data_IF_042205963993
#
_entry.id   IF_042205963993
#
_cell.length_a   1.000
_cell.length_b   1.000
_cell.length_c   1.000
_cell.angle_alpha   90.00
_cell.angle_beta   90.00
_cell.angle_gamma   90.00
#
_symmetry.space_group_name_H-M   'P 1'
#
loop_
_entity.id
_entity.type
_entity.pdbx_description
1 polymer ?
#
# COMPACT_ATOMS: atom_id res chain seq x y z
N UNK A 1 13.99 9.61 -7.26
CA UNK A 1 12.59 9.05 -7.13
C UNK A 1 12.50 7.88 -7.97
N UNK A 2 12.99 8.08 -9.04
CA UNK A 2 13.40 6.65 -9.85
C UNK A 2 14.20 5.14 -8.99
N UNK A 3 15.05 5.56 -8.31
CA UNK A 3 15.68 4.27 -7.92
C UNK A 3 14.96 3.71 -7.16
N UNK A 4 13.77 3.87 -6.57
CA UNK A 4 12.77 3.33 -5.30
C UNK A 4 11.91 2.39 -6.44
N UNK A 5 11.41 3.00 -7.87
CA UNK A 5 10.77 2.45 -8.72
C UNK A 5 11.08 1.03 -9.30
N UNK A 6 12.33 1.31 -9.63
CA UNK A 6 13.66 0.38 -9.96
C UNK A 6 13.64 -0.65 -9.28
N UNK A 7 13.40 -0.66 -7.95
CA UNK A 7 13.67 -1.22 -7.01
C UNK A 7 12.09 -2.63 -6.83
N UNK A 8 10.87 -1.73 -7.37
CA UNK A 8 9.81 -2.60 -7.69
C UNK A 8 9.78 -3.83 -9.16
N UNK A 9 10.75 -3.39 -10.06
CA UNK A 9 10.62 -3.85 -11.42
C UNK A 9 12.11 -3.58 -12.34
N UNK A 10 13.04 -4.69 -12.69
CA UNK A 10 13.69 -3.84 -13.24
C UNK A 10 13.66 -4.68 -14.87
N UNK A 11 13.37 -3.59 -15.91
CA UNK A 11 12.81 -3.96 -16.82
C UNK A 11 14.15 -3.91 -17.98
N UNK A 12 15.17 -3.92 -17.61
CA UNK A 12 16.50 -3.98 -18.45
C UNK A 12 17.04 -2.76 -19.57
N UNK A 13 15.74 -2.69 -19.77
CA UNK A 13 15.28 -1.36 -20.78
C UNK A 13 13.92 -1.11 -20.79
N UNK A 14 13.10 0.20 -19.66
CA UNK A 14 12.48 0.77 -20.08
C UNK A 14 10.92 -0.06 -20.12
N UNK A 15 10.10 0.45 -19.70
CA UNK A 15 8.83 -0.20 -18.82
C UNK A 15 8.42 -1.36 -19.22
N UNK A 16 8.26 -2.30 -18.62
CA UNK A 16 7.27 -3.75 -18.77
C UNK A 16 7.87 -4.34 -20.06
N UNK A 17 9.21 -5.38 -19.99
CA UNK A 17 9.32 -6.67 -21.22
C UNK A 17 9.72 -7.63 -20.69
N UNK A 18 9.08 -8.99 -20.66
CA UNK A 18 9.31 -10.43 -19.78
C UNK A 18 10.67 -10.59 -19.93
N UNK A 19 10.96 -11.36 -18.80
CA UNK A 19 12.12 -11.23 -18.54
C UNK A 19 12.54 -10.20 -17.20
N UNK A 20 12.30 -9.40 -16.78
CA UNK A 20 12.37 -8.18 -15.61
C UNK A 20 12.47 -9.00 -14.27
N UNK A 21 13.27 -8.81 -13.67
CA UNK A 21 13.08 -8.92 -12.28
C UNK A 21 12.65 -7.80 -11.05
N UNK A 22 12.64 -8.14 -9.87
CA UNK A 22 12.22 -7.51 -8.94
C UNK A 22 13.44 -7.04 -7.93
N UNK A 23 13.84 -6.50 -7.89
CA UNK A 23 15.31 -6.19 -7.26
C UNK A 23 14.83 -6.26 -5.26
N UNK A 24 13.96 -5.60 -5.59
CA UNK A 24 13.26 -6.00 -4.10
C UNK A 24 12.96 -7.06 -3.28
N UNK A 25 12.22 -7.99 -3.86
CA UNK A 25 12.23 -9.38 -3.72
C UNK A 25 13.85 -10.07 -3.42
N UNK A 26 15.08 -9.71 -4.17
CA UNK A 26 16.64 -9.70 -4.59
C UNK A 26 17.13 -9.16 -3.23
N UNK A 27 16.64 -8.16 -2.61
CA UNK A 27 16.53 -7.70 -1.24
C UNK A 27 16.61 -7.99 -0.01
N UNK A 28 14.74 -8.38 -0.33
CA UNK A 28 14.02 -9.25 0.44
C UNK A 28 14.97 -10.54 1.39
N UNK A 29 15.54 -11.16 0.27
CA UNK A 29 16.24 -12.62 0.10
C UNK A 29 17.44 -12.06 1.23
N UNK A 30 17.98 -11.18 1.14
CA UNK A 30 19.12 -11.46 1.66
C UNK A 30 19.22 -10.74 3.05
N UNK A 31 18.14 -9.76 3.30
CA UNK A 31 17.68 -9.38 4.62
C UNK A 31 16.95 -10.53 5.25
N UNK A 32 16.17 -11.44 4.56
CA UNK A 32 15.21 -12.84 5.47
C UNK A 32 16.67 -13.56 5.81
N UNK A 33 17.30 -13.74 5.19
CA UNK A 33 18.41 -14.83 5.32
C UNK A 33 19.42 -14.51 6.18
N UNK A 34 19.34 -13.47 7.16
CA UNK A 34 20.29 -12.44 8.20
C UNK A 34 21.78 -13.01 8.57
N UNK A 35 22.27 -13.68 7.03
CA UNK A 35 24.23 -14.04 7.16
C UNK A 35 24.87 -12.97 7.36
N UNK A 36 25.94 -13.76 8.03
CA UNK A 36 27.31 -12.76 8.22
C UNK A 36 27.64 -12.46 6.91
N UNK A 37 28.34 -11.14 6.38
CA UNK A 37 28.87 -10.28 5.43
C UNK A 37 29.97 -11.58 4.78
N UNK A 38 30.29 -12.71 5.38
CA UNK A 38 31.33 -13.34 4.86
C UNK A 38 30.22 -14.81 3.81
N UNK A 39 29.21 -15.13 5.00
CA UNK A 39 27.89 -16.43 4.21
C UNK A 39 27.56 -15.67 3.47
N UNK A 40 26.91 -14.43 3.61
CA UNK A 40 26.52 -13.79 2.16
C UNK A 40 26.95 -13.42 0.77
N UNK A 41 28.25 -13.32 1.06
CA UNK A 41 29.10 -13.69 -0.13
C UNK A 41 29.06 -14.81 -1.10
N UNK A 42 28.46 -16.16 -0.28
CA UNK A 42 27.96 -17.77 -0.88
C UNK A 42 26.86 -17.61 -1.31
N UNK A 43 25.69 -16.32 -1.34
CA UNK A 43 24.80 -16.57 -1.42
C UNK A 43 24.53 -15.44 -3.19
N UNK A 44 23.87 -16.57 -3.59
CA UNK A 44 23.55 -15.67 -4.96
C UNK A 44 22.05 -15.85 -5.16
N UNK A 45 21.46 -14.57 -5.15
CA UNK A 45 20.32 -14.66 -5.33
C UNK A 45 19.84 -13.85 -7.08
N UNK A 46 18.99 -14.51 -7.81
CA UNK A 46 18.33 -14.60 -9.24
C UNK A 46 16.41 -14.35 -8.97
N UNK A 47 15.99 -13.52 -9.72
CA UNK A 47 14.33 -12.93 -9.56
C UNK A 47 13.54 -13.52 -10.59
N UNK A 48 12.48 -13.91 -10.69
CA UNK A 48 11.68 -14.23 -11.65
C UNK A 48 10.23 -12.97 -11.05
N UNK A 49 10.52 -11.89 -12.11
CA UNK A 49 8.80 -11.12 -12.03
C UNK A 49 7.77 -11.88 -13.00
N UNK A 50 6.98 -11.78 -12.25
CA UNK A 50 5.20 -12.22 -13.06
C UNK A 50 4.23 -11.31 -12.72
N UNK A 51 4.15 -10.26 -14.40
CA UNK A 51 3.46 -9.40 -14.23
C UNK A 51 1.91 -9.84 -13.39
N UNK A 52 1.51 -11.06 -14.35
CA UNK A 52 -0.11 -11.52 -13.86
C UNK A 52 0.22 -12.67 -12.32
N UNK A 53 -0.73 -12.44 -11.67
CA UNK A 53 -0.73 -13.22 -10.00
C UNK A 53 -1.35 -14.33 -10.51
N UNK A 54 -1.67 -15.41 -11.79
CA UNK A 54 -1.77 -16.31 -11.50
C UNK A 54 -0.86 -17.14 -12.20
N UNK A 55 -0.08 -16.12 -13.38
CA UNK A 55 1.19 -16.76 -13.20
C UNK A 55 2.33 -16.58 -12.16
N UNK A 56 2.43 -15.62 -11.26
CA UNK A 56 2.92 -16.12 -9.87
C UNK A 56 2.37 -16.83 -9.48
N UNK A 57 1.25 -17.10 -8.80
CA UNK A 57 0.98 -18.40 -8.23
C UNK A 57 1.71 -19.71 -8.92
N UNK A 58 1.47 -19.64 -9.71
CA UNK A 58 2.33 -20.82 -10.37
C UNK A 58 3.99 -21.16 -10.25
N UNK A 59 4.37 -19.76 -10.08
CA UNK A 59 6.42 -19.57 -9.72
C UNK A 59 6.61 -20.69 -8.58
N UNK A 60 7.75 -20.65 -8.19
CA UNK A 60 8.42 -22.10 -7.15
C UNK A 60 9.71 -21.27 -7.17
N UNK A 61 10.08 -21.05 -5.97
CA UNK A 61 11.64 -20.81 -5.23
C UNK A 61 12.31 -21.80 -5.79
N UNK A 62 13.17 -21.87 -6.12
CA UNK A 62 14.27 -23.17 -6.68
C UNK A 62 15.52 -22.52 -6.41
N UNK A 63 16.57 -23.77 -6.37
CA UNK A 63 17.72 -23.12 -5.28
C UNK A 63 18.74 -24.48 -5.65
N UNK A 64 19.50 -24.37 -5.71
CA UNK A 64 20.75 -24.96 -5.84
C UNK A 64 22.59 -24.84 -4.84
N UNK A 65 22.84 -25.85 -4.56
CA UNK A 65 23.98 -25.97 -3.76
C UNK A 65 25.16 -26.25 -4.88
N UNK A 66 26.11 -25.51 -5.03
CA UNK A 66 27.37 -25.84 -5.54
C UNK A 66 28.97 -25.73 -5.18
N UNK A 67 29.56 -26.55 -5.83
CA UNK A 67 31.03 -25.86 -4.75
C UNK A 67 31.58 -24.73 -5.99
N UNK A 68 31.93 -23.20 -5.06
CA UNK A 68 32.01 -22.17 -5.37
C UNK A 68 34.23 -22.16 -5.89
N UNK A 69 34.45 -20.83 -6.35
CA UNK A 69 35.82 -20.84 -7.05
C UNK A 69 36.79 -21.80 -5.93
N UNK A 70 36.57 -21.06 -4.73
CA UNK A 70 37.63 -21.52 -3.66
C UNK A 70 37.11 -23.23 -2.67
N UNK A 71 36.25 -23.57 -3.24
CA UNK A 71 36.09 -24.96 -2.85
C UNK A 71 34.64 -24.96 -1.80
N UNK A 72 34.58 -23.51 -1.33
CA UNK A 72 33.28 -23.53 -0.19
C UNK A 72 32.03 -23.87 -1.06
N UNK A 73 30.86 -23.89 -0.10
CA UNK A 73 29.86 -24.95 -0.71
C UNK A 73 29.03 -22.62 -1.15
N UNK A 74 28.24 -22.45 -2.59
CA UNK A 74 27.64 -21.44 -3.11
C UNK A 74 26.45 -22.16 -3.26
N UNK A 75 25.07 -20.80 -2.85
CA UNK A 75 23.96 -21.25 -2.70
C UNK A 75 23.12 -20.28 -4.51
N UNK A 76 23.16 -21.34 -4.99
CA UNK A 76 22.19 -20.15 -6.06
C UNK A 76 20.47 -20.54 -6.04
N UNK A 77 19.95 -19.39 -5.97
CA UNK A 77 18.50 -19.36 -5.82
C UNK A 77 17.72 -18.01 -6.25
N UNK A 78 17.07 -19.04 -6.27
CA UNK A 78 15.60 -17.85 -8.04
C UNK A 78 14.76 -17.70 -6.91
N UNK A 79 14.40 -16.67 -6.30
CA UNK A 79 13.17 -16.01 -6.16
C UNK A 79 11.63 -15.70 -7.32
N UNK A 80 10.90 -15.33 -6.39
CA UNK A 80 9.62 -15.00 -7.27
C UNK A 80 8.86 -13.49 -6.78
N UNK A 81 8.49 -12.85 -8.08
CA UNK A 81 8.21 -11.51 -7.35
C UNK A 81 6.76 -11.06 -8.21
N UNK A 82 6.11 -10.26 -7.67
CA UNK A 82 4.97 -9.86 -8.17
C UNK A 82 4.44 -8.90 -7.53
N UNK A 83 3.95 -7.37 -8.38
CA UNK A 83 3.53 -6.20 -8.04
C UNK A 83 1.68 -6.07 -7.65
N UNK A 84 1.36 -5.55 -7.17
CA UNK A 84 -0.21 -5.44 -6.89
C UNK A 84 -0.66 -3.84 -7.14
N UNK A 85 -1.48 -3.36 -7.71
CA UNK A 85 -1.50 -1.88 -7.79
C UNK A 85 -2.51 -1.55 -7.17
N UNK A 86 -3.40 -0.19 -6.96
CA UNK A 86 -4.79 -0.23 -6.57
C UNK A 86 -5.27 -0.33 -7.82
N UNK A 87 -7.01 -1.23 -7.55
CA UNK A 87 -7.75 -1.22 -8.65
C UNK A 87 -7.87 -0.05 -8.73
N UNK A 88 -7.88 1.09 -9.04
CA UNK A 88 -8.59 2.19 -10.03
C UNK A 88 -8.07 2.57 -10.76
N UNK A 89 -6.34 2.30 -10.95
CA UNK A 89 -5.72 2.71 -12.04
C UNK A 89 -5.85 1.85 -13.18
N UNK A 90 -6.91 1.82 -13.96
CA UNK A 90 -6.85 1.07 -15.06
C UNK A 90 -6.34 2.49 -16.07
N UNK A 91 -5.02 2.19 -16.24
CA UNK A 91 -4.51 2.47 -17.72
C UNK A 91 -4.31 3.66 -18.14
N UNK A 92 -4.19 4.47 -17.17
CA UNK A 92 -3.69 6.28 -17.82
C UNK A 92 -2.30 6.62 -16.87
N UNK A 93 -1.68 5.78 -16.20
CA UNK A 93 -0.65 6.90 -15.50
C UNK A 93 0.80 6.24 -15.83
N UNK A 94 1.42 6.62 -16.75
CA UNK A 94 2.70 5.78 -16.53
C UNK A 94 3.93 5.59 -15.64
N UNK A 95 3.85 5.92 -14.38
CA UNK A 95 4.87 5.41 -13.25
C UNK A 95 4.07 5.41 -11.80
N UNK A 96 3.19 4.67 -11.57
CA UNK A 96 2.72 4.60 -9.91
C UNK A 96 3.38 3.24 -9.41
N UNK A 97 3.48 3.95 -8.12
CA UNK A 97 4.17 3.13 -7.22
C UNK A 97 3.08 1.83 -6.79
N UNK A 98 3.54 0.25 -6.81
CA UNK A 98 2.77 -1.09 -6.46
C UNK A 98 2.53 -0.64 -4.84
N UNK A 99 0.93 -1.02 -4.75
CA UNK A 99 0.67 -1.08 -3.07
C UNK A 99 1.34 -2.01 -2.40
N UNK A 100 1.35 -3.13 -3.03
CA UNK A 100 2.72 -4.71 -2.37
C UNK A 100 3.36 -4.67 -3.29
N UNK A 101 4.66 -5.56 -2.89
CA UNK A 101 5.27 -6.66 -3.54
C UNK A 101 5.39 -7.61 -3.47
N UNK A 102 4.73 -8.99 -4.09
CA UNK A 102 4.49 -10.14 -3.43
C UNK A 102 5.77 -11.35 -3.40
N UNK A 103 6.60 -11.45 -2.52
CA UNK A 103 7.78 -11.90 -3.06
C UNK A 103 7.85 -13.89 -2.25
N UNK A 104 7.85 -14.99 -3.40
CA UNK A 104 8.19 -16.23 -3.13
C UNK A 104 10.16 -15.98 -2.38
N UNK A 105 10.22 -16.89 -1.09
CA UNK A 105 11.62 -17.05 -0.68
C UNK A 105 12.02 -17.76 -0.25
N UNK A 106 13.02 -17.90 -0.02
CA UNK A 106 13.84 -19.58 1.01
C UNK A 106 14.06 -18.77 2.69
N UNK A 107 13.03 -19.27 3.08
CA UNK A 107 13.66 -19.18 5.10
C UNK A 107 15.05 -19.29 5.75
N UNK A 108 15.87 -18.27 5.90
CA UNK A 108 16.92 -18.48 6.63
C UNK A 108 17.26 -19.84 7.03
N UNK A 109 16.39 -20.62 8.15
CA UNK A 109 16.70 -21.95 8.15
C UNK A 109 17.25 -22.72 7.18
N UNK A 110 16.77 -22.85 5.89
CA UNK A 110 16.65 -23.47 4.89
C UNK A 110 18.58 -22.87 3.91
N UNK A 111 18.51 -21.82 4.05
CA UNK A 111 19.58 -21.11 3.39
C UNK A 111 20.82 -22.19 4.65
N UNK A 112 20.54 -21.88 6.24
CA UNK A 112 21.50 -21.52 7.29
C UNK A 112 21.76 -23.53 6.85
N UNK A 113 21.03 -24.53 6.60
CA UNK A 113 20.88 -25.88 5.99
C UNK A 113 21.64 -25.97 5.15
N UNK A 114 21.24 -25.31 3.99
CA UNK A 114 22.16 -25.71 2.60
C UNK A 114 23.66 -25.08 2.67
N UNK A 115 23.95 -24.22 3.06
CA UNK A 115 25.27 -23.18 3.33
C UNK A 115 25.88 -24.21 4.39
N UNK A 116 25.39 -25.12 5.25
CA UNK A 116 26.11 -25.33 6.12
C UNK A 116 26.76 -24.25 7.37
N UNK A 117 26.02 -22.81 7.35
CA UNK A 117 26.42 -21.90 8.37
C UNK A 117 25.00 -21.35 9.47
N UNK A 118 25.31 -20.49 10.14
CA UNK A 118 24.54 -20.27 10.87
C UNK A 118 24.30 -18.33 10.99
N UNK A 119 23.00 -18.13 10.78
CA UNK A 119 22.50 -17.00 10.96
C UNK A 119 22.77 -15.99 11.87
N UNK A 120 23.15 -14.75 11.77
CA UNK A 120 23.78 -13.73 12.39
C UNK A 120 22.22 -13.01 13.12
N UNK A 121 21.37 -13.05 12.26
CA UNK A 121 20.42 -12.68 12.83
C UNK A 121 18.78 -13.64 12.18
N UNK A 122 18.30 -14.14 13.40
CA UNK A 122 17.39 -15.62 13.09
C UNK A 122 15.80 -15.23 13.17
N UNK A 123 14.91 -15.97 13.02
CA UNK A 123 13.40 -15.32 13.27
C UNK A 123 13.22 -13.85 12.61
N UNK A 124 13.71 -13.06 11.40
CA UNK A 124 13.77 -12.08 10.44
C UNK A 124 12.18 -12.44 9.93
N UNK A 125 11.39 -11.50 9.94
CA UNK A 125 9.79 -11.48 9.56
C UNK A 125 9.50 -11.09 8.82
N UNK A 126 8.74 -10.96 8.00
CA UNK A 126 8.14 -9.99 6.55
C UNK A 126 8.27 -8.77 6.87
N UNK A 127 7.48 -8.35 8.28
CA UNK A 127 7.45 -7.22 8.85
C UNK A 127 8.83 -6.51 8.92
N UNK A 128 9.61 -7.18 9.67
CA UNK A 128 11.09 -6.76 9.68
C UNK A 128 11.57 -6.30 8.55
N UNK A 129 11.66 -6.81 6.91
CA UNK A 129 11.83 -6.67 5.86
C UNK A 129 11.12 -5.33 5.26
N UNK A 130 9.91 -4.94 5.42
CA UNK A 130 9.32 -3.90 5.46
C UNK A 130 10.16 -2.83 6.53
N UNK A 131 10.15 -3.38 7.30
CA UNK A 131 11.17 -2.30 8.41
C UNK A 131 12.64 -1.74 7.10
N UNK A 132 13.55 -2.62 7.06
CA UNK A 132 14.23 -2.56 6.24
C UNK A 132 14.14 -1.75 4.88
N UNK A 133 13.15 -1.84 4.19
CA UNK A 133 12.75 -1.13 3.10
C UNK A 133 12.60 0.36 3.30
N UNK A 134 11.97 0.73 4.31
CA UNK A 134 12.25 2.10 4.93
C UNK A 134 13.16 2.62 5.38
N UNK A 135 14.28 1.85 6.12
CA UNK A 135 15.59 2.33 6.12
C UNK A 135 16.39 2.93 5.02
N UNK A 136 16.27 1.90 3.95
CA UNK A 136 16.50 1.76 2.85
C UNK A 136 15.61 3.03 2.19
N UNK A 137 14.93 3.44 2.15
CA UNK A 137 14.34 4.48 1.59
C UNK A 137 14.47 5.80 2.42
N UNK A 138 14.86 6.04 3.80
CA UNK A 138 15.11 6.95 4.51
C UNK A 138 16.42 7.50 4.02
N UNK A 139 17.61 6.60 3.56
CA UNK A 139 18.85 7.00 3.28
C UNK A 139 18.32 7.15 1.60
N UNK A 140 18.07 7.06 1.01
CA UNK A 140 17.96 7.96 -0.76
C UNK A 140 17.19 9.18 -0.46
N UNK A 141 16.61 9.89 0.35
CA UNK A 141 16.17 10.89 0.37
C UNK A 141 16.73 11.94 0.85
N UNK A 142 16.50 12.90 -0.11
CA UNK A 142 17.48 14.25 0.29
C UNK A 142 17.19 14.72 1.74
N UNK A 143 18.52 15.47 2.32
CA UNK A 143 18.40 15.96 4.15
C UNK A 143 17.31 17.06 4.25
N UNK A 144 16.76 17.91 2.76
CA UNK A 144 15.66 18.75 3.30
C UNK A 144 14.24 17.68 3.48
N UNK A 145 13.93 17.15 2.25
CA UNK A 145 12.50 15.78 2.59
C UNK A 145 12.76 14.85 3.62
N UNK A 146 13.81 14.37 4.27
CA UNK A 146 13.91 13.87 5.48
C UNK A 146 13.53 14.65 6.75
N UNK A 147 14.22 15.71 6.78
CA UNK A 147 13.92 16.61 7.81
C UNK A 147 12.37 17.27 8.07
N UNK A 148 11.91 17.36 6.66
CA UNK A 148 10.64 17.68 6.74
C UNK A 148 9.38 17.01 7.20
N UNK A 149 9.72 15.43 6.59
CA UNK A 149 8.99 14.46 6.92
C UNK A 149 9.32 13.99 8.40
N UNK A 150 10.11 13.96 8.64
CA UNK A 150 10.33 13.73 10.37
C UNK A 150 10.15 14.87 11.30
N UNK A 151 9.85 16.04 10.57
CA UNK A 151 9.30 17.62 11.77
C UNK A 151 7.62 17.51 11.82
N UNK A 152 7.04 16.80 10.71
CA UNK A 152 5.32 16.90 9.88
C UNK A 152 5.14 16.30 9.62
N UNK A 153 5.57 15.10 9.07
CA UNK A 153 5.08 13.65 8.69
C UNK A 153 4.28 12.43 9.45
N UNK A 154 3.50 12.57 9.25
CA UNK A 154 3.06 10.84 10.09
C UNK A 154 3.53 10.01 9.58
N UNK A 155 4.22 9.27 10.80
CA UNK A 155 5.38 8.17 10.81
C UNK A 155 4.66 7.07 10.07
N UNK A 156 5.85 5.70 9.88
CA UNK A 156 5.73 4.65 9.51
C UNK A 156 5.01 3.86 11.03
N UNK A 157 4.19 2.37 11.09
CA UNK A 157 3.87 1.79 12.37
C UNK A 157 3.60 0.56 11.73
N UNK A 158 5.07 -0.46 12.82
CA UNK A 158 4.54 -2.21 11.99
C UNK A 158 3.55 -2.63 12.74
N UNK A 159 2.71 -3.59 12.05
CA UNK A 159 1.87 -4.09 13.16
C UNK A 159 2.61 -5.91 12.34
N UNK A 160 2.54 -6.77 13.59
CA UNK A 160 2.65 -8.40 13.41
C UNK A 160 2.10 -8.71 12.07
N UNK A 161 2.91 -9.48 11.25
CA UNK A 161 2.53 -10.42 10.50
C UNK A 161 1.54 -11.27 10.62
N UNK A 162 0.36 -11.10 9.86
CA UNK A 162 -0.54 -12.40 9.56
C UNK A 162 -0.27 -13.16 8.67
N UNK A 163 -1.21 -14.35 8.51
CA UNK A 163 -1.55 -15.33 7.82
C UNK A 163 -2.94 -15.24 6.89
N UNK A 164 -2.96 -15.99 5.94
CA UNK A 164 -3.87 -15.91 5.43
C UNK A 164 -4.95 -17.17 5.77
N UNK A 165 -6.55 -17.11 5.93
CA UNK A 165 -7.08 -17.95 6.46
C UNK A 165 -7.01 -19.93 6.58
N UNK A 166 -7.08 -19.91 7.24
CA UNK A 166 -5.95 -21.62 6.89
C UNK A 166 -4.99 -22.02 6.35
N UNK A 167 -4.03 -20.83 6.12
CA UNK A 167 -2.56 -20.92 5.55
C UNK A 167 -2.48 -21.65 4.30
N UNK A 168 -3.52 -21.78 3.49
CA UNK A 168 -3.67 -21.92 2.05
C UNK A 168 -2.71 -21.26 1.15
N UNK A 169 -1.80 -21.70 0.51
CA UNK A 169 -1.17 -21.04 -0.68
C UNK A 169 -1.82 -20.39 -1.47
N UNK A 170 -2.74 -21.17 -2.70
CA UNK A 170 -3.89 -19.73 -3.26
C UNK A 170 -4.14 -18.53 -2.51
N UNK A 171 -4.56 -18.90 -1.40
CA UNK A 171 -5.44 -17.21 -0.25
C UNK A 171 -3.63 -16.41 -0.52
N UNK A 172 -2.93 -16.78 -0.54
CA UNK A 172 -1.63 -15.86 -0.39
C UNK A 172 -1.96 -15.02 -1.96
N UNK A 173 -2.10 -15.56 -2.45
CA UNK A 173 -2.40 -14.33 -3.90
C UNK A 173 -3.36 -13.69 -4.46
N UNK A 174 -4.35 -13.75 -3.28
CA UNK A 174 -5.44 -12.94 -3.37
C UNK A 174 -5.68 -12.24 -2.17
N UNK A 175 -5.44 -12.66 -1.33
CA UNK A 175 -4.99 -11.72 -0.45
C UNK A 175 -4.00 -10.71 -0.50
N UNK A 176 -4.19 -9.73 0.50
CA UNK A 176 -2.59 -7.91 0.54
C UNK A 176 -2.20 -8.02 1.87
N UNK A 177 -1.30 -6.94 2.03
CA UNK A 177 -1.10 -6.65 2.80
C UNK A 177 -2.01 -5.42 3.70
N UNK A 178 -2.03 -5.42 5.03
CA UNK A 178 -2.68 -4.48 5.26
C UNK A 178 -2.16 -2.69 5.68
N UNK A 179 -2.90 -2.72 4.99
CA UNK A 179 -2.36 -0.34 5.14
C UNK A 179 -4.06 0.24 6.26
N UNK A 180 -3.23 0.48 7.12
CA UNK A 180 -4.39 1.17 7.99
C UNK A 180 -3.86 2.76 8.44
N UNK A 181 -4.26 3.79 7.57
CA UNK A 181 -3.81 4.96 7.68
C UNK A 181 -4.53 5.50 9.31
N UNK A 182 -3.65 5.95 10.11
CA UNK A 182 -4.14 6.74 11.40
C UNK A 182 -3.99 8.22 11.21
N UNK A 183 -4.17 8.96 12.75
CA UNK A 183 -4.19 10.34 12.90
C UNK A 183 -2.07 10.23 13.25
N UNK A 184 -1.76 9.38 13.37
CA UNK A 184 -0.18 9.64 13.38
C UNK A 184 0.67 8.64 13.06
N UNK A 185 0.39 7.47 11.84
CA UNK A 185 0.76 7.03 11.13
C UNK A 185 0.17 5.83 9.82
N UNK A 186 0.53 5.83 9.25
CA UNK A 186 0.32 4.70 8.18
C UNK A 186 0.89 3.12 8.75
N UNK A 187 -0.04 2.21 9.26
CA UNK A 187 0.19 1.48 9.53
C UNK A 187 0.35 0.03 9.11
N UNK A 188 1.73 -0.50 8.98
CA UNK A 188 1.40 -1.24 7.90
C UNK A 188 1.58 -3.59 8.42
N UNK A 189 1.03 -4.27 8.05
CA UNK A 189 0.91 -5.50 8.56
C UNK A 189 1.23 -5.98 7.38
N UNK A 190 2.25 -6.92 7.41
CA UNK A 190 2.64 -8.23 5.77
C UNK A 190 1.99 -9.13 6.50
N UNK A 191 1.20 -9.82 5.15
CA UNK A 191 0.90 -11.15 4.81
C UNK A 191 1.55 -12.41 4.49
N UNK A 192 1.91 -12.95 5.29
CA UNK A 192 3.34 -14.03 5.61
C UNK A 192 2.37 -15.12 5.69
N UNK A 193 3.57 -16.26 5.02
CA UNK A 193 3.38 -17.75 4.50
C UNK A 193 4.37 -18.25 4.79
N UNK A 194 5.03 -19.50 5.79
CA UNK A 194 6.22 -20.17 6.20
C UNK A 194 5.91 -21.81 5.75
N UNK A 195 6.61 -22.20 5.05
CA UNK A 195 6.58 -24.10 5.05
C UNK A 195 8.03 -24.68 6.15
N UNK A 196 7.66 -25.44 6.80
CA UNK A 196 8.78 -26.14 7.28
C UNK A 196 9.79 -26.78 6.40
N UNK A 197 11.20 -26.89 6.72
CA UNK A 197 12.07 -27.20 6.01
C UNK A 197 11.99 -28.81 5.71
N UNK A 198 11.22 -29.24 5.96
CA UNK A 198 11.02 -30.85 5.86
C UNK A 198 9.54 -31.29 5.24
N UNK A 199 9.62 -30.16 4.82
CA UNK A 199 7.99 -30.12 4.09
C UNK A 199 7.94 -30.93 2.92
N UNK A 200 6.83 -31.96 2.47
CA UNK A 200 7.36 -32.92 1.11
C UNK A 200 6.88 -32.19 -0.45
N UNK A 201 6.23 -30.98 -0.07
CA UNK A 201 5.84 -30.23 -1.43
C UNK A 201 6.71 -28.85 -1.41
N UNK A 202 7.05 -27.90 -0.25
CA UNK A 202 7.51 -26.72 -0.91
C UNK A 202 8.34 -26.56 0.94
N UNK A 203 9.58 -27.73 0.89
CA UNK A 203 10.19 -27.54 1.55
C UNK A 203 10.88 -25.98 1.92
N UNK A 204 10.61 -25.18 3.04
CA UNK A 204 11.54 -24.51 4.04
C UNK A 204 11.44 -23.20 2.57
N UNK A 205 9.98 -22.64 2.46
CA UNK A 205 9.53 -21.37 1.71
C UNK A 205 9.12 -20.55 2.56
N UNK A 206 9.07 -19.36 2.13
CA UNK A 206 8.39 -18.05 3.42
C UNK A 206 7.75 -17.06 2.47
N UNK A 207 6.91 -17.05 2.20
CA UNK A 207 5.97 -16.32 0.80
C UNK A 207 5.62 -14.60 1.94
N UNK A 208 5.95 -13.83 1.41
CA UNK A 208 6.19 -12.06 1.95
C UNK A 208 4.97 -11.23 1.17
N UNK A 209 3.99 -10.79 1.67
CA UNK A 209 3.50 -9.27 0.83
C UNK A 209 4.59 -8.24 1.83
N UNK A 210 4.89 -7.41 0.33
CA UNK A 210 6.14 -6.08 1.04
C UNK A 210 5.34 -5.20 0.77
N UNK A 211 5.80 -4.01 1.19
CA UNK A 211 5.09 -2.91 1.06
C UNK A 211 6.72 -2.26 -0.06
N UNK A 212 5.77 -1.86 -1.05
CA UNK A 212 6.94 -1.19 -2.19
C UNK A 212 7.73 -0.05 -1.29
N UNK A 213 8.97 -0.01 -2.05
CA UNK A 213 10.13 0.94 -1.74
C UNK A 213 9.37 2.69 -2.06
N UNK A 214 8.64 2.07 -3.31
CA UNK A 214 7.81 3.36 -4.36
C UNK A 214 7.08 4.01 -3.28
N UNK A 215 6.07 3.37 -2.48
CA UNK A 215 5.21 3.11 -2.10
C UNK A 215 5.08 4.15 -0.80
N UNK A 216 6.59 3.78 -0.14
CA UNK A 216 6.98 4.44 1.42
C UNK A 216 7.64 5.90 0.57
N UNK A 217 8.01 5.84 -0.61
CA UNK A 217 8.51 7.80 -1.02
C UNK A 217 7.34 8.43 -0.80
N UNK A 218 6.17 7.48 -1.44
CA UNK A 218 4.76 8.38 -1.71
C UNK A 218 4.15 8.79 -0.38
N UNK A 219 4.40 7.89 0.38
CA UNK A 219 3.84 8.18 1.64
C UNK A 219 4.71 9.22 2.61
N UNK A 220 5.77 9.42 2.13
CA UNK A 220 6.77 10.12 2.82
C UNK A 220 6.82 11.68 2.01
N UNK A 221 6.38 11.60 0.54
CA UNK A 221 6.43 12.59 0.37
C UNK A 221 5.18 13.65 -0.20
N UNK A 222 4.29 12.47 0.32
CA UNK A 222 2.82 13.47 -0.07
C UNK A 222 1.95 12.93 1.03
N UNK A 223 1.46 11.89 1.37
CA UNK A 223 0.19 11.85 2.03
C UNK A 223 0.72 11.65 3.36
N UNK A 224 1.90 11.44 4.20
CA UNK A 224 1.99 11.69 4.88
C UNK A 224 1.89 13.39 5.93
N UNK A 225 2.12 14.08 4.74
CA UNK A 225 1.76 15.66 5.05
C UNK A 225 0.51 15.96 5.26
N UNK A 226 -0.62 15.37 4.67
CA UNK A 226 -1.96 15.62 4.38
C UNK A 226 -2.75 15.73 6.08
N UNK A 227 -2.85 15.99 6.71
CA UNK A 227 -4.29 16.32 8.26
C UNK A 227 -4.66 15.17 7.43
N UNK A 228 -5.44 14.07 9.03
CA UNK A 228 -5.69 12.88 8.89
C UNK A 228 -7.16 13.18 8.66
N UNK A 229 -7.76 12.14 7.75
CA UNK A 229 -9.13 11.91 7.04
C UNK A 229 -10.03 12.15 7.71
N UNK A 230 -10.01 11.60 9.12
CA UNK A 230 -10.49 11.82 10.41
C UNK A 230 -11.05 13.31 10.80
N UNK A 231 -10.12 14.13 10.33
CA UNK A 231 -10.06 16.14 10.89
C UNK A 231 -10.78 16.54 9.86
N UNK A 232 -10.48 16.08 8.63
CA UNK A 232 -10.93 16.47 7.13
C UNK A 232 -12.53 16.45 7.00
N UNK A 233 -13.27 15.18 7.63
CA UNK A 233 -14.43 15.23 7.52
C UNK A 233 -14.94 15.90 8.80
N UNK A 234 -14.63 16.48 9.94
CA UNK A 234 -15.12 17.70 10.42
C UNK A 234 -14.77 18.89 10.12
N UNK A 235 -13.82 19.00 9.49
CA UNK A 235 -14.23 20.34 8.48
C UNK A 235 -15.06 20.58 7.32
N UNK A 236 -15.05 19.91 6.42
CA UNK A 236 -16.21 19.92 5.69
C UNK A 236 -17.58 19.11 6.34
N UNK A 237 -17.64 19.09 7.53
CA UNK A 237 -18.86 18.68 8.11
C UNK A 237 -19.66 20.37 8.25
N UNK A 238 -18.79 21.17 9.14
CA UNK A 238 -19.01 22.42 9.44
C UNK A 238 -19.09 23.42 8.47
N UNK A 239 -18.67 23.34 7.26
CA UNK A 239 -18.79 24.02 6.25
C UNK A 239 -20.05 23.60 5.83
N UNK A 240 -20.49 22.66 5.72
CA UNK A 240 -21.92 22.20 5.26
C UNK A 240 -22.74 22.43 6.33
N UNK A 241 -22.72 22.65 7.18
CA UNK A 241 -23.41 22.88 8.71
C UNK A 241 -24.01 24.48 8.32
N UNK A 242 -23.37 25.25 7.97
CA UNK A 242 -22.70 26.68 7.74
C UNK A 242 -23.36 26.88 6.51
N UNK A 243 -23.60 26.56 5.34
CA UNK A 243 -23.97 26.69 4.22
C UNK A 243 -25.71 26.38 4.24
N UNK A 244 -25.87 25.15 4.99
CA UNK A 244 -27.24 24.97 5.25
C UNK A 244 -28.02 26.02 5.87
N UNK A 245 -27.58 26.42 6.81
CA UNK A 245 -28.15 27.72 7.89
C UNK A 245 -28.60 29.07 7.03
N UNK A 246 -27.91 28.84 5.44
CA UNK A 246 -27.94 29.99 4.82
C UNK A 246 -29.02 29.62 3.87
N UNK A 247 -29.22 28.46 3.35
CA UNK A 247 -30.35 27.98 2.56
C UNK A 247 -31.94 27.80 3.55
N UNK A 248 -31.81 27.14 4.75
CA UNK A 248 -32.90 27.54 5.73
C UNK A 248 -33.30 28.62 5.62
N UNK A 249 -32.60 29.75 5.72
CA UNK A 249 -32.92 31.06 6.08
C UNK A 249 -33.96 32.21 4.93
N UNK A 250 -33.11 31.48 3.67
CA UNK A 250 -33.41 32.19 2.57
C UNK A 250 -34.58 31.66 2.24
N UNK A 251 -35.22 30.41 2.48
CA UNK A 251 -36.94 29.66 1.92
C UNK A 251 -37.77 30.07 3.04
N UNK A 252 -37.18 30.47 4.30
CA UNK A 252 -38.29 30.42 5.29
C UNK A 252 -38.77 32.18 4.60
N UNK A 253 -37.63 33.50 4.34
CA UNK A 253 -38.05 34.70 4.11
C UNK A 253 -38.79 34.47 2.48
N UNK A 254 -38.94 33.61 1.74
CA UNK A 254 -39.36 33.28 0.76
C UNK A 254 -41.12 33.05 0.24
N UNK A 255 -41.42 32.09 1.78
CA UNK A 255 -42.68 31.61 2.37
C UNK A 255 -43.84 32.79 2.91
N UNK A 256 -42.96 33.75 4.04
CA UNK A 256 -43.26 34.79 4.40
C UNK A 256 -43.79 35.87 3.31
N UNK A 257 -43.20 36.14 2.59
CA UNK A 257 -43.10 36.75 1.68
C UNK A 257 -44.63 36.54 0.20
N UNK A 258 -44.70 35.12 0.43
CA UNK A 258 -45.66 34.81 -0.50
C UNK A 258 -46.95 34.70 0.48
N UNK A 259 -46.62 34.53 1.61
CA UNK A 259 -47.94 34.33 2.67
C UNK A 259 -48.47 35.95 2.40
N UNK A 260 -47.62 36.84 2.62
CA UNK A 260 -48.02 38.56 2.78
C UNK A 260 -48.85 38.55 1.12
N UNK A 261 -48.46 38.72 0.54
CA UNK A 261 -48.91 39.00 -1.06
C UNK A 261 -50.14 38.05 -1.08
N UNK A 262 -50.44 36.88 -0.73
CA UNK A 262 -51.45 36.37 -0.40
C UNK A 262 -53.04 36.69 -0.15
N UNK A 263 -52.78 37.29 1.39
CA UNK A 263 -53.44 37.80 2.04
C UNK A 263 -53.89 39.75 1.49
N UNK A 264 -53.29 40.12 1.12
CA UNK A 264 -53.04 41.21 0.33
C UNK A 264 -54.44 41.08 -0.74
N UNK A 265 -53.87 40.32 -1.51
CA UNK A 265 -54.63 39.68 -3.13
C UNK A 265 -55.75 39.39 -2.25
N UNK A 266 -56.50 38.75 -1.32
CA UNK A 266 -57.71 38.33 -1.04
C UNK A 266 -58.39 39.65 -0.08
N UNK A 267 -57.80 40.63 0.52
CA UNK A 267 -58.50 41.95 0.66
C UNK A 267 -58.94 42.63 -0.40
N UNK A 268 -57.99 42.82 -1.20
CA UNK A 268 -58.35 43.37 -2.60
C UNK A 268 -59.37 43.08 -3.35
N UNK A 269 -59.48 41.68 -3.53
CA UNK A 269 -60.73 40.99 -3.95
C UNK A 269 -61.83 41.27 -3.29
N UNK A 270 -62.04 41.21 -1.82
CA UNK A 270 -63.01 41.52 -0.96
C UNK A 270 -63.91 43.21 -0.79
N UNK A 271 -62.65 43.93 -1.34
CA UNK A 271 -63.23 45.95 -1.74
C UNK A 271 -63.84 45.67 -3.17
N UNK A 272 -63.49 44.58 -4.06
CA UNK A 272 -64.27 44.50 -5.33
C UNK A 272 -65.42 44.64 -5.53
N UNK A 273 -65.54 43.34 -4.36
CA UNK A 273 -67.18 42.65 -4.47
C UNK A 273 -67.98 43.90 -4.07
N UNK A 274 -67.80 44.38 -3.08
CA UNK A 274 -68.79 45.23 -2.22
C UNK A 274 -69.65 46.31 -3.17
N UNK A 275 -69.29 47.10 -4.12
CA UNK A 275 -69.08 48.09 -5.39
C UNK A 275 -70.65 47.63 -5.94
N UNK A 276 -71.20 46.41 -6.17
CA UNK A 276 -71.85 46.46 -6.93
C UNK A 276 -73.52 46.17 -6.45
N UNK A 277 -73.95 46.77 -5.69
CA UNK A 277 -75.42 47.46 -5.38
C UNK A 277 -75.62 48.76 -5.82
N UNK A 278 -76.03 48.96 -6.58
CA UNK A 278 -76.71 50.35 -7.26
C UNK A 278 -78.44 49.69 -7.18
N UNK A 279 -78.69 50.82 -6.20
CA UNK A 279 -80.20 50.49 -6.20
C UNK A 279 -81.00 50.96 -7.45
N UNK A 280 -81.62 50.51 -7.75
CA UNK A 280 -82.60 50.28 -8.67
C UNK A 280 -84.07 50.42 -8.27
N UNK A 281 -85.04 51.35 -8.62
CA UNK A 281 -85.84 52.26 -8.48
C UNK A 281 -87.51 51.51 -9.23
#
# INVERSE_FOLDING_TARGET
MLKALELEVDSGQGIVSAGAASPWCIAAQRCLAGLSAPDEAKLVVSNVYTKEATSFEHTRVGFTARPGPNGDTQLFLNTSGHNKYNAEMSDTATSISAKEIGCKLLSSESIERQLNVTAVTRGVTCGDVNKYAAEMVMKLLSPTTLKRYKAKGRQLCWKPDFQPFGDVGPLFIYESLELTENATCLAVASLAMSTAVDSKRFPGVHYCKLLSPAKIIDWIMTDSLKPDSSTSQGMYSLAANQSQKGAAFNYFSAVLQKERTKKSMAEVNKMMKNERVLPGT
#
